data_IF_267876303939
#
_entry.id   IF_267876303939
#
_cell.length_a   1.000
_cell.length_b   1.000
_cell.length_c   1.000
_cell.angle_alpha   90.00
_cell.angle_beta   90.00
_cell.angle_gamma   90.00
#
_symmetry.space_group_name_H-M   'P 1'
#
loop_
_entity.id
_entity.type
_entity.pdbx_description
1 polymer ?
#
# COMPACT_ATOMS: atom_id res chain seq x y z
N UNK A 1 -1.43 -2.18 -39.10
CA UNK A 1 -0.79 -2.49 -38.46
C UNK A 1 0.69 -3.12 -38.90
N UNK A 2 1.93 -2.46 -38.10
CA UNK A 2 3.10 -3.07 -38.72
C UNK A 2 3.22 -4.22 -38.34
N UNK A 3 4.25 -4.76 -39.05
CA UNK A 3 4.04 -6.34 -39.76
C UNK A 3 4.96 -6.88 -38.10
N UNK A 4 5.70 -6.17 -37.55
CA UNK A 4 6.45 -6.85 -36.11
C UNK A 4 5.33 -6.69 -35.38
N UNK A 5 4.50 -6.05 -34.91
CA UNK A 5 3.46 -6.49 -34.01
C UNK A 5 2.83 -7.35 -33.79
N UNK A 6 2.12 -7.60 -35.35
CA UNK A 6 1.59 -9.06 -35.39
C UNK A 6 2.13 -9.96 -34.79
N UNK A 7 3.69 -10.13 -35.36
CA UNK A 7 4.47 -11.38 -35.33
C UNK A 7 4.65 -11.60 -33.44
N UNK A 8 4.83 -10.32 -32.89
CA UNK A 8 5.30 -10.56 -31.40
C UNK A 8 4.08 -10.90 -31.05
N UNK A 9 2.87 -10.97 -30.87
CA UNK A 9 1.97 -11.71 -30.70
C UNK A 9 1.42 -13.02 -30.70
N UNK A 10 1.74 -13.25 -32.07
CA UNK A 10 1.25 -14.49 -32.54
C UNK A 10 2.52 -15.87 -32.05
N UNK A 11 3.87 -15.08 -32.07
CA UNK A 11 4.90 -16.37 -30.88
C UNK A 11 4.44 -16.21 -29.53
N UNK A 12 3.85 -14.97 -29.01
CA UNK A 12 4.21 -15.18 -27.51
C UNK A 12 4.54 -16.22 -26.60
N UNK A 13 5.16 -16.76 -25.37
CA UNK A 13 5.17 -17.38 -24.45
C UNK A 13 4.82 -17.11 -23.44
N UNK A 14 4.38 -17.14 -22.06
CA UNK A 14 4.97 -16.99 -20.99
C UNK A 14 6.67 -16.98 -20.81
N UNK A 15 7.43 -16.28 -20.34
CA UNK A 15 8.82 -16.45 -19.94
C UNK A 15 8.85 -16.81 -18.53
N UNK A 16 8.21 -16.09 -17.66
CA UNK A 16 8.20 -16.55 -15.98
C UNK A 16 6.94 -16.95 -15.75
N UNK A 17 7.25 -17.82 -14.34
CA UNK A 17 6.16 -18.44 -13.93
C UNK A 17 5.80 -17.76 -12.60
N UNK A 18 4.43 -17.81 -12.49
CA UNK A 18 4.03 -17.00 -11.59
C UNK A 18 2.19 -16.41 -11.94
N UNK A 19 1.90 -15.10 -11.18
CA UNK A 19 0.67 -14.71 -11.57
C UNK A 19 0.60 -13.32 -12.50
N UNK A 20 0.19 -12.94 -13.43
CA UNK A 20 -0.07 -12.20 -14.23
C UNK A 20 -0.68 -10.95 -13.42
N UNK A 21 -0.53 -10.06 -14.38
CA UNK A 21 -0.88 -8.33 -14.07
C UNK A 21 -3.13 -8.04 -13.68
N UNK A 22 -3.38 -9.56 -14.43
CA UNK A 22 -4.81 -9.87 -14.38
C UNK A 22 -5.22 -11.13 -13.31
N UNK A 23 -4.28 -11.81 -12.79
CA UNK A 23 -4.47 -12.49 -11.56
C UNK A 23 -4.96 -14.38 -12.21
N UNK A 24 -4.45 -14.57 -13.40
CA UNK A 24 -4.18 -16.14 -14.44
C UNK A 24 -2.66 -16.28 -13.95
N UNK A 25 -2.98 -18.05 -13.70
CA UNK A 25 -1.18 -18.08 -13.63
C UNK A 25 -0.41 -17.90 -15.01
N UNK A 26 0.73 -17.57 -14.73
CA UNK A 26 2.09 -18.06 -15.71
C UNK A 26 2.48 -19.41 -15.72
N UNK A 27 2.33 -20.05 -16.82
CA UNK A 27 3.23 -21.47 -17.05
C UNK A 27 4.09 -21.18 -17.93
N UNK A 28 5.47 -21.44 -17.89
CA UNK A 28 7.05 -21.22 -18.61
C UNK A 28 6.78 -21.89 -20.06
N UNK A 29 7.03 -20.93 -20.86
CA UNK A 29 7.35 -21.36 -22.03
C UNK A 29 5.84 -21.82 -22.57
N UNK A 30 4.46 -21.69 -21.97
CA UNK A 30 2.83 -21.75 -22.56
C UNK A 30 2.70 -20.64 -23.24
N UNK A 31 2.16 -20.85 -24.44
CA UNK A 31 1.19 -20.28 -25.51
C UNK A 31 0.83 -19.20 -24.88
N UNK A 32 0.60 -17.96 -24.97
CA UNK A 32 0.17 -16.93 -24.62
C UNK A 32 -0.32 -15.92 -25.14
N UNK A 33 -1.05 -16.02 -26.42
CA UNK A 33 -1.20 -15.44 -27.72
C UNK A 33 -2.67 -14.48 -27.24
N UNK A 34 -3.24 -15.47 -26.50
CA UNK A 34 -4.87 -14.38 -26.09
C UNK A 34 -4.25 -13.61 -25.30
N UNK A 35 -3.68 -14.02 -24.23
CA UNK A 35 -2.84 -12.79 -22.72
C UNK A 35 -2.42 -11.60 -23.43
N UNK A 36 -1.82 -11.94 -24.50
CA UNK A 36 -0.76 -10.93 -25.26
C UNK A 36 -1.57 -9.89 -26.02
N UNK A 37 -2.19 -10.71 -26.69
CA UNK A 37 -3.58 -10.07 -27.57
C UNK A 37 -4.54 -8.67 -26.66
N UNK A 38 -4.80 -9.58 -25.56
CA UNK A 38 -5.80 -8.67 -24.38
C UNK A 38 -4.50 -7.69 -24.25
N UNK A 39 -3.45 -7.91 -23.21
CA UNK A 39 -2.70 -6.88 -22.82
C UNK A 39 -2.10 -5.73 -24.22
N UNK A 40 -2.11 -6.38 -25.17
CA UNK A 40 -1.87 -5.14 -26.66
C UNK A 40 -3.42 -4.41 -26.65
N UNK A 41 -4.41 -4.73 -26.87
CA UNK A 41 -5.49 -3.88 -27.13
C UNK A 41 -5.77 -3.30 -25.61
N UNK A 42 -5.37 -4.06 -24.35
CA UNK A 42 -5.72 -2.74 -23.12
C UNK A 42 -4.85 -1.71 -23.33
N UNK A 43 -3.01 -1.80 -23.94
CA UNK A 43 -2.30 -0.87 -24.34
C UNK A 43 -2.27 0.34 -24.93
N UNK A 44 -3.04 -0.27 -26.51
CA UNK A 44 -3.24 0.66 -27.32
C UNK A 44 -4.49 1.80 -27.06
N UNK A 45 -5.93 0.89 -26.32
CA UNK A 45 -6.35 1.99 -25.55
C UNK A 45 -6.63 2.89 -24.18
N UNK A 46 -5.89 2.47 -23.63
CA UNK A 46 -5.45 2.51 -22.05
C UNK A 46 -4.49 3.22 -21.88
N UNK A 47 -3.55 2.95 -22.46
CA UNK A 47 -2.41 3.24 -22.25
C UNK A 47 -1.44 1.90 -21.02
N UNK A 48 -0.30 2.06 -20.92
CA UNK A 48 0.55 0.96 -20.69
C UNK A 48 -0.21 0.65 -19.38
N UNK A 49 -0.53 -0.53 -18.94
CA UNK A 49 -0.69 -1.71 -17.41
C UNK A 49 0.46 -1.65 -16.83
N UNK A 50 0.52 -0.72 -16.39
CA UNK A 50 1.87 -0.61 -15.35
C UNK A 50 1.05 -1.61 -14.41
N UNK A 51 1.96 -2.20 -13.43
CA UNK A 51 1.50 -3.24 -12.63
C UNK A 51 0.67 -2.27 -11.67
N UNK A 52 -1.06 -2.35 -11.64
CA UNK A 52 -1.18 -1.55 -10.83
C UNK A 52 -1.00 -1.41 -8.99
N UNK A 53 -0.39 -2.79 -8.56
CA UNK A 53 0.11 -3.01 -7.43
C UNK A 53 1.72 -2.52 -7.65
N UNK A 54 2.30 -1.71 -8.21
CA UNK A 54 3.62 -1.34 -8.23
C UNK A 54 3.18 0.25 -8.20
N UNK A 55 2.14 1.00 -9.01
CA UNK A 55 2.10 2.33 -8.65
C UNK A 55 1.36 2.39 -7.42
N UNK A 56 0.17 1.48 -6.88
CA UNK A 56 0.17 1.71 -5.63
C UNK A 56 1.01 1.68 -4.78
N UNK A 57 2.46 1.07 -4.68
CA UNK A 57 3.41 0.93 -3.55
C UNK A 57 4.22 2.41 -3.97
N UNK A 58 4.30 2.46 -5.02
CA UNK A 58 4.97 4.08 -5.17
C UNK A 58 4.46 4.96 -4.81
N UNK A 59 2.99 5.15 -4.99
CA UNK A 59 2.15 6.37 -4.00
C UNK A 59 2.38 6.23 -2.87
N UNK A 60 2.05 5.17 -2.27
CA UNK A 60 2.27 4.83 -0.39
C UNK A 60 3.50 5.04 -0.06
N UNK A 61 4.77 4.77 -0.28
CA UNK A 61 5.86 4.70 -0.53
C UNK A 61 6.27 6.91 -0.19
N UNK A 62 5.44 7.10 -0.92
CA UNK A 62 5.65 8.70 -0.97
C UNK A 62 4.79 9.14 0.15
N UNK A 63 3.83 8.72 0.43
CA UNK A 63 2.46 9.09 1.13
C UNK A 63 2.91 9.35 2.68
N UNK A 64 2.61 10.59 3.26
CA UNK A 64 3.14 10.73 4.39
C UNK A 64 1.85 12.17 5.33
N UNK A 65 2.05 11.81 6.51
CA UNK A 65 1.26 12.62 7.36
C UNK A 65 2.08 13.95 7.84
N UNK A 66 1.76 14.88 6.81
CA UNK A 66 3.04 16.40 7.50
C UNK A 66 2.67 16.44 8.55
N UNK A 67 1.28 16.92 9.67
CA UNK A 67 0.82 17.27 10.71
C UNK A 67 -0.12 16.60 11.02
N UNK A 68 -0.68 16.87 12.19
CA UNK A 68 -2.11 16.16 12.76
C UNK A 68 -3.42 16.64 12.14
N UNK A 69 -3.08 17.90 11.93
CA UNK A 69 -4.38 18.56 11.21
C UNK A 69 -4.58 17.97 9.45
N UNK A 70 -3.87 17.14 9.31
CA UNK A 70 -4.15 16.31 7.99
C UNK A 70 -4.11 14.30 8.21
N UNK A 71 -3.85 14.14 9.36
CA UNK A 71 -4.26 12.42 9.88
C UNK A 71 -5.64 12.09 9.31
N UNK A 72 -6.70 12.85 9.16
CA UNK A 72 -7.57 12.24 8.66
C UNK A 72 -7.85 12.33 6.48
N UNK A 73 -7.52 12.82 6.13
CA UNK A 73 -6.76 12.83 5.15
C UNK A 73 -5.63 11.66 4.37
N UNK A 74 -4.68 11.81 5.05
CA UNK A 74 -3.81 10.69 5.35
C UNK A 74 -4.17 9.27 5.76
N UNK A 75 -4.98 8.99 6.68
CA UNK A 75 -5.95 7.80 7.12
C UNK A 75 -6.73 7.44 5.74
N UNK A 76 -7.32 7.94 5.39
CA UNK A 76 -8.54 8.05 4.31
C UNK A 76 -7.39 7.69 3.22
N UNK A 77 -6.80 7.96 2.59
CA UNK A 77 -5.76 7.75 1.62
C UNK A 77 -4.89 6.83 1.64
N UNK A 78 -4.66 6.54 2.78
CA UNK A 78 -3.59 5.22 3.36
C UNK A 78 -4.63 4.08 2.88
N UNK A 79 -5.59 4.10 3.47
CA UNK A 79 -6.58 3.03 3.19
C UNK A 79 -7.15 2.58 2.44
N UNK A 80 -7.63 3.77 1.47
CA UNK A 80 -7.76 3.77 0.14
C UNK A 80 -6.90 2.91 -0.58
N UNK A 81 -6.15 3.02 -0.99
CA UNK A 81 -4.50 2.44 -1.40
C UNK A 81 -4.30 1.09 -0.64
N UNK A 82 -4.10 0.82 0.34
CA UNK A 82 -3.45 -0.25 1.19
C UNK A 82 -4.06 -1.56 0.87
N UNK A 83 -5.75 -1.20 1.02
CA UNK A 83 -6.74 -1.89 1.22
C UNK A 83 -6.63 -2.85 -0.56
N UNK A 84 -6.20 -1.83 -1.66
CA UNK A 84 -6.34 -2.28 -3.07
C UNK A 84 -4.98 -3.58 -3.05
N UNK A 85 -3.87 -3.36 -2.12
CA UNK A 85 -2.96 -4.45 -2.32
C UNK A 85 -3.53 -5.80 -1.91
N UNK A 86 -3.09 -6.74 -2.07
CA UNK A 86 -2.68 -8.34 -2.27
C UNK A 86 -2.27 -8.71 -0.76
N UNK A 87 -1.35 -7.87 -0.50
CA UNK A 87 -0.70 -8.23 0.81
C UNK A 87 -0.94 -6.92 1.61
N UNK A 88 -2.02 -6.55 1.65
CA UNK A 88 -2.17 -5.08 2.85
C UNK A 88 -2.30 -6.15 4.03
N UNK A 89 -2.30 -6.94 4.53
CA UNK A 89 -2.15 -7.56 5.77
C UNK A 89 -0.58 -7.77 6.51
N UNK A 90 0.20 -7.89 5.81
CA UNK A 90 1.86 -7.64 6.16
C UNK A 90 1.94 -6.42 6.73
N UNK A 91 2.69 -7.19 8.01
CA UNK A 91 3.12 -5.91 9.13
C UNK A 91 3.74 -4.73 8.85
N UNK A 92 4.47 -5.12 7.50
CA UNK A 92 5.55 -4.06 6.89
C UNK A 92 4.45 -2.59 6.49
N UNK A 93 3.08 -3.02 6.00
CA UNK A 93 2.03 -2.09 6.13
C UNK A 93 1.40 -1.10 6.74
N UNK A 94 1.14 -1.86 8.23
CA UNK A 94 0.58 -1.52 9.32
C UNK A 94 1.86 -0.76 10.28
N UNK A 95 2.83 -1.26 9.92
CA UNK A 95 4.01 -0.43 10.46
C UNK A 95 4.61 0.81 9.81
N UNK A 96 4.70 0.84 8.41
CA UNK A 96 4.56 1.61 7.50
C UNK A 96 3.31 2.81 8.00
N UNK A 97 2.19 2.36 8.36
CA UNK A 97 0.96 3.32 8.48
C UNK A 97 1.39 4.30 9.83
N UNK A 98 2.22 4.09 10.73
CA UNK A 98 2.52 4.70 11.97
C UNK A 98 3.57 5.59 11.78
N UNK A 99 4.96 4.61 10.52
CA UNK A 99 6.36 5.40 10.70
C UNK A 99 5.71 6.57 9.60
N UNK A 100 5.45 6.78 9.26
CA UNK A 100 4.42 7.90 7.93
C UNK A 100 3.22 9.15 8.70
N UNK A 101 3.79 8.51 10.00
CA UNK A 101 2.89 10.20 11.19
C UNK A 101 4.13 11.02 11.54
N UNK A 102 3.61 12.32 11.13
CA UNK A 102 5.11 12.89 12.61
C UNK A 102 5.68 12.12 13.73
N UNK A 103 6.85 12.32 13.37
CA UNK A 103 8.33 12.21 13.98
C UNK A 103 7.75 11.17 15.80
N UNK A 104 7.39 12.91 16.15
CA UNK A 104 7.17 12.87 17.79
C UNK A 104 5.97 12.23 18.08
N UNK A 105 4.94 11.76 16.57
CA UNK A 105 3.73 11.49 17.40
C UNK A 105 3.77 10.18 17.29
N UNK A 106 4.52 9.80 16.25
CA UNK A 106 4.85 8.27 15.12
C UNK A 106 5.50 7.33 17.21
N UNK A 107 6.25 8.09 17.33
CA UNK A 107 7.12 7.49 18.68
C UNK A 107 6.07 7.30 20.15
N UNK A 108 5.28 8.34 20.11
CA UNK A 108 4.24 8.19 21.28
C UNK A 108 3.27 6.80 21.02
N UNK A 109 2.80 7.23 19.55
CA UNK A 109 1.83 5.69 19.07
C UNK A 109 2.86 4.46 19.55
N UNK A 110 3.83 4.31 19.10
CA UNK A 110 4.40 3.06 18.91
C UNK A 110 4.92 2.53 20.53
N UNK A 111 4.85 4.16 21.54
CA UNK A 111 5.03 3.37 23.21
C UNK A 111 4.11 2.62 23.12
N UNK A 112 2.69 3.29 22.86
CA UNK A 112 1.76 2.40 23.08
C UNK A 112 1.26 1.29 22.71
N UNK A 113 1.69 0.78 21.86
CA UNK A 113 1.75 0.09 20.90
C UNK A 113 2.80 -1.25 20.96
N UNK A 114 3.82 -0.93 22.28
CA UNK A 114 5.03 -1.79 22.52
C UNK A 114 4.11 -2.77 23.87
N UNK A 115 4.71 -4.33 23.44
CA UNK A 115 4.44 -5.67 24.78
C UNK A 115 5.42 -4.90 25.87
N UNK A 116 5.32 -5.85 26.78
CA UNK A 116 5.96 -5.72 28.39
C UNK A 116 7.80 -6.25 27.97
N UNK A 117 7.79 -6.32 26.61
CA UNK A 117 9.24 -6.58 26.53
C UNK A 117 9.38 -5.55 25.33
N UNK A 118 8.88 -4.57 25.20
CA UNK A 118 9.30 -3.66 24.16
C UNK A 118 9.48 -3.54 22.73
N UNK A 119 8.61 -4.97 22.24
CA UNK A 119 8.27 -5.35 21.19
C UNK A 119 7.15 -4.95 20.52
N UNK A 120 7.16 -4.23 19.16
CA UNK A 120 5.27 -4.50 18.46
C UNK A 120 5.78 -5.47 17.10
N UNK A 121 4.61 -6.05 17.83
CA UNK A 121 4.05 -7.42 16.88
C UNK A 121 2.88 -6.96 16.46
N UNK A 122 2.97 -6.49 14.86
CA UNK A 122 2.27 -5.36 13.90
C UNK A 122 1.44 -6.60 13.51
N UNK A 123 1.57 -8.17 13.87
CA UNK A 123 0.70 -9.17 13.36
C UNK A 123 -0.66 -8.94 13.98
N UNK A 124 -0.81 -8.92 15.30
CA UNK A 124 -1.64 -8.67 16.59
C UNK A 124 -2.75 -7.56 15.90
N UNK A 125 -2.26 -6.55 15.33
CA UNK A 125 -2.81 -5.43 14.75
C UNK A 125 -4.12 -5.24 13.33
N UNK A 126 -4.95 -4.80 13.82
CA UNK A 126 -5.67 -4.21 12.25
C UNK A 126 -5.74 -3.16 12.23
N UNK A 127 -6.19 -2.61 11.49
CA UNK A 127 -6.03 -0.91 10.72
C UNK A 127 -6.49 -0.46 11.25
N UNK A 128 -7.93 -0.40 11.87
CA UNK A 128 -8.82 0.06 12.74
C UNK A 128 -8.31 -0.40 13.99
N UNK A 129 -7.68 -0.98 14.93
CA UNK A 129 -7.28 -0.64 16.05
C UNK A 129 -6.03 0.13 16.39
N UNK A 130 -5.40 0.20 15.05
CA UNK A 130 -4.05 1.21 15.26
C UNK A 130 -4.99 2.45 14.57
N UNK A 131 -5.90 2.74 14.28
CA UNK A 131 -6.50 4.01 13.88
C UNK A 131 -6.77 4.68 15.46
N UNK A 132 -7.65 3.37 16.08
CA UNK A 132 -7.91 3.81 17.64
C UNK A 132 -6.68 4.44 18.53
N UNK A 133 -5.76 3.47 18.45
CA UNK A 133 -4.42 3.70 19.21
C UNK A 133 -4.02 5.27 18.45
N UNK A 134 -3.81 5.60 17.45
CA UNK A 134 -3.42 7.16 16.58
C UNK A 134 -4.60 8.19 17.62
N UNK A 135 -6.20 7.75 17.11
CA UNK A 135 -7.07 8.26 17.87
C UNK A 135 -6.65 8.83 19.17
N UNK A 136 -6.75 8.32 19.67
CA UNK A 136 -6.30 8.25 21.66
C UNK A 136 -5.40 8.93 22.45
N UNK A 137 -4.43 8.44 21.14
CA UNK A 137 -3.25 9.28 21.74
C UNK A 137 -3.00 11.17 21.14
N UNK A 138 -3.63 11.31 19.94
CA UNK A 138 -4.31 12.47 19.72
C UNK A 138 -4.92 13.42 20.66
N UNK A 139 -5.95 12.67 20.80
CA UNK A 139 -6.65 13.07 22.48
C UNK A 139 -5.83 13.56 23.57
N UNK A 140 -5.09 12.63 24.04
CA UNK A 140 -4.09 12.67 25.12
C UNK A 140 -2.90 14.16 24.90
N UNK A 141 -2.76 14.20 23.75
CA UNK A 141 -1.81 14.80 23.36
C UNK A 141 -2.24 16.21 23.52
N UNK A 142 -3.79 16.22 22.91
CA UNK A 142 -4.39 17.75 22.89
C UNK A 142 -4.84 17.53 24.36
N UNK A 143 -4.68 17.05 25.00
CA UNK A 143 -5.54 17.40 26.33
C UNK A 143 -4.12 17.92 27.14
N UNK A 144 -2.61 17.46 26.85
CA UNK A 144 -1.79 17.99 27.95
C UNK A 144 -1.62 19.78 27.45
N UNK A 145 -1.32 19.73 25.96
CA UNK A 145 -1.33 20.61 25.57
C UNK A 145 -2.27 22.23 25.71
N UNK A 146 -3.28 21.67 25.97
CA UNK A 146 -4.07 22.70 26.48
C UNK A 146 -4.24 22.66 27.91
N UNK A 147 -3.71 21.94 29.03
CA UNK A 147 -3.04 21.61 30.59
C UNK A 147 -2.11 22.84 30.74
N UNK A 148 -1.04 22.58 29.88
CA UNK A 148 0.64 23.42 29.74
C UNK A 148 -0.20 24.51 29.86
N UNK A 149 -0.97 25.34 28.81
CA UNK A 149 -1.32 26.22 28.58
C UNK A 149 -2.04 27.09 29.62
N UNK A 150 -2.68 25.87 30.97
CA UNK A 150 -3.27 26.82 31.71
C UNK A 150 -2.05 27.00 32.90
N UNK A 151 -0.95 26.65 32.97
CA UNK A 151 0.39 27.05 33.56
C UNK A 151 0.85 28.22 33.38
#
# INVERSE_FOLDING_TARGET
>A
MPSDARAVVINAKAVNEGVENLGFALVQNREDVVYTLILTILEHFSGRFINQYETIRFLLNGLRCRHLGEFRWYKDTYLSRVMELSENGLEFWKAKFIDDLPSLFAERVKKTLRNPQGIILYSDFTYGKLIGDCTQEGINLCNELKLSRQL
#
